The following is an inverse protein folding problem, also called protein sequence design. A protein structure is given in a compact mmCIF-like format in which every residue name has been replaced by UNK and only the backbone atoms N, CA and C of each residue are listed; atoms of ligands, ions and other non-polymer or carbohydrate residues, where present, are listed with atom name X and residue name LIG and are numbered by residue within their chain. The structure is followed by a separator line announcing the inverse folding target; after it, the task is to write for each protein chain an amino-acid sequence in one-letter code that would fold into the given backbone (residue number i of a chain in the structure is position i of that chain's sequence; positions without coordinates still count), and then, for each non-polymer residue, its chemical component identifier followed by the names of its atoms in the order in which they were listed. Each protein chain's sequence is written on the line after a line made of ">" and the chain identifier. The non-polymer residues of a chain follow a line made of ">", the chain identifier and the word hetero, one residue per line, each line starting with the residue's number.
data_IF_765921892319
#
_entry.id   IF_765921892319
#
_cell.length_a   1.000
_cell.length_b   1.000
_cell.length_c   1.000
_cell.angle_alpha   90.00
_cell.angle_beta   90.00
_cell.angle_gamma   90.00
#
_symmetry.space_group_name_H-M   'P 1'
#
loop_
_entity.id
_entity.type
_entity.pdbx_description
1 polymer ?
#
# COMPACT_ATOMS: atom_id res chain seq x y z
N UNK A 1 -30.79 6.90 9.33
CA UNK A 1 -30.86 6.67 7.68
C UNK A 1 -28.82 6.35 7.90
N UNK A 2 -28.75 5.36 7.58
CA UNK A 2 -27.29 4.89 7.09
C UNK A 2 -27.17 5.31 5.83
N UNK A 3 -26.22 6.34 5.89
CA UNK A 3 -25.55 6.71 4.26
C UNK A 3 -24.85 5.49 4.52
N UNK A 4 -24.93 4.32 3.48
CA UNK A 4 -23.72 3.79 3.36
C UNK A 4 -23.34 4.19 2.26
N UNK A 5 -22.00 5.19 2.37
CA UNK A 5 -21.16 5.67 1.26
C UNK A 5 -20.81 4.99 0.37
N UNK A 6 -21.12 4.41 -0.86
CA UNK A 6 -20.79 3.29 -1.34
C UNK A 6 -19.33 3.83 -1.67
N UNK A 7 -18.27 2.63 -0.92
CA UNK A 7 -16.98 2.57 -1.22
C UNK A 7 -16.94 2.22 -2.12
N UNK A 8 -15.91 3.00 -3.22
CA UNK A 8 -15.57 2.41 -4.68
C UNK A 8 -14.45 3.30 -5.28
N UNK A 9 -14.07 2.82 -5.96
CA UNK A 9 -12.29 3.31 -6.36
C UNK A 9 -12.38 4.84 -6.66
N UNK A 10 -11.22 5.21 -6.42
CA UNK A 10 -11.14 6.70 -6.61
C UNK A 10 -10.95 7.02 -8.02
N UNK A 11 -10.98 8.44 -8.74
CA UNK A 11 -10.97 8.23 -9.96
C UNK A 11 -9.80 9.33 -10.28
N UNK A 12 -9.29 8.37 -11.31
CA UNK A 12 -8.12 8.65 -11.97
C UNK A 12 -7.86 10.31 -12.37
N UNK A 13 -8.54 11.11 -12.22
CA UNK A 13 -8.15 12.78 -12.28
C UNK A 13 -7.78 13.23 -10.51
N UNK A 14 -8.73 12.37 -9.59
CA UNK A 14 -8.31 12.78 -8.34
C UNK A 14 -6.93 11.95 -7.68
N UNK A 15 -6.85 11.15 -8.59
CA UNK A 15 -5.31 10.54 -8.35
C UNK A 15 -4.27 11.55 -8.45
N UNK A 16 -4.30 11.70 -9.94
CA UNK A 16 -3.36 12.52 -10.95
C UNK A 16 -2.63 13.60 -9.66
N UNK A 17 -4.54 14.55 -8.89
CA UNK A 17 -3.97 15.61 -8.40
C UNK A 17 -3.33 15.45 -7.17
N UNK A 18 -3.69 13.88 -6.50
CA UNK A 18 -2.94 13.95 -5.32
C UNK A 18 -1.39 13.59 -5.41
N UNK A 19 -1.46 13.06 -6.41
CA UNK A 19 0.15 12.98 -6.85
C UNK A 19 0.84 13.86 -6.93
N UNK A 20 0.45 14.67 -7.88
CA UNK A 20 0.87 16.22 -8.04
C UNK A 20 1.25 16.79 -6.79
N UNK A 21 0.06 17.19 -5.91
CA UNK A 21 0.20 17.69 -4.46
C UNK A 21 0.86 17.22 -3.48
N UNK A 22 1.28 15.61 -3.69
CA UNK A 22 2.27 14.91 -2.56
C UNK A 22 3.66 15.60 -3.43
N UNK A 23 3.77 15.13 -4.72
CA UNK A 23 5.31 15.61 -5.04
C UNK A 23 5.51 16.94 -4.94
N UNK A 24 4.96 17.92 -5.34
CA UNK A 24 4.97 19.19 -5.57
C UNK A 24 5.29 20.00 -4.10
N UNK A 25 4.34 19.72 -2.99
CA UNK A 25 4.38 20.25 -1.67
C UNK A 25 4.78 19.49 -0.81
N UNK A 26 4.33 18.32 -0.78
CA UNK A 26 4.83 17.64 0.79
C UNK A 26 6.25 16.41 0.52
N UNK A 27 6.55 15.93 -0.30
CA UNK A 27 7.86 15.44 -0.62
C UNK A 27 9.11 16.12 0.32
N UNK A 28 8.66 17.66 -0.65
CA UNK A 28 10.28 18.25 -0.24
C UNK A 28 10.22 19.38 1.14
N UNK A 29 9.00 18.90 2.03
CA UNK A 29 9.19 19.18 3.47
C UNK A 29 8.98 17.56 4.33
N UNK A 30 9.45 16.60 3.65
CA UNK A 30 9.88 15.12 4.26
C UNK A 30 8.58 14.89 4.43
N UNK A 31 7.30 14.45 3.65
CA UNK A 31 6.15 13.89 4.09
C UNK A 31 6.24 12.93 2.89
N UNK A 32 5.35 12.13 2.59
CA UNK A 32 5.29 10.49 2.12
C UNK A 32 5.08 11.14 0.55
N UNK A 33 5.52 10.22 -0.40
CA UNK A 33 4.90 9.79 -1.83
C UNK A 33 3.89 9.14 -1.92
N UNK A 34 3.27 9.26 -3.63
CA UNK A 34 2.04 8.49 -3.18
C UNK A 34 2.01 7.03 -3.22
N UNK A 35 3.11 6.30 -3.35
CA UNK A 35 2.93 4.89 -3.12
C UNK A 35 3.48 4.67 -1.61
N UNK A 36 4.20 5.90 -0.91
CA UNK A 36 4.21 5.26 0.46
C UNK A 36 3.02 5.99 1.19
N UNK A 37 2.23 6.40 0.55
CA UNK A 37 1.14 6.96 1.44
C UNK A 37 -0.51 5.46 0.92
N UNK A 38 -0.20 5.09 -0.59
CA UNK A 38 -1.20 3.67 -0.17
C UNK A 38 -0.78 2.66 0.37
N UNK A 39 0.90 2.15 0.53
CA UNK A 39 1.35 1.40 1.25
C UNK A 39 0.92 1.66 3.30
N UNK A 40 1.10 3.24 3.52
CA UNK A 40 0.52 3.23 4.88
C UNK A 40 -0.24 3.26 5.22
N UNK A 41 -1.33 4.08 4.45
CA UNK A 41 -2.81 3.29 4.43
C UNK A 41 -3.21 2.11 4.39
N UNK A 42 -2.73 0.87 3.59
CA UNK A 42 -3.17 0.06 3.42
C UNK A 42 -3.23 -0.71 5.00
N UNK A 43 -1.87 -0.59 5.79
CA UNK A 43 -1.67 -1.47 6.76
C UNK A 43 -2.35 -0.85 7.59
N UNK A 44 -3.16 0.80 8.02
CA UNK A 44 -4.40 1.15 8.93
C UNK A 44 -5.89 0.42 8.45
N UNK A 45 -5.91 -0.19 7.09
CA UNK A 45 -7.04 -0.11 6.49
C UNK A 45 -7.02 -2.14 6.94
N UNK A 46 -5.85 -2.66 6.98
CA UNK A 46 -5.83 -4.23 7.05
C UNK A 46 -5.85 -4.67 8.32
N UNK A 47 -4.96 -3.61 9.42
CA UNK A 47 -4.48 -3.68 10.76
C UNK A 47 -5.61 -3.96 11.72
N UNK A 48 -4.93 -4.69 13.05
CA UNK A 48 -6.16 -4.60 14.10
C UNK A 48 -6.58 -3.61 14.91
N UNK A 49 -5.88 -2.95 14.95
CA UNK A 49 -7.02 -1.52 15.64
C UNK A 49 -7.25 -0.15 14.46
N UNK A 50 -8.14 0.22 14.74
CA UNK A 50 -8.55 1.62 14.17
C UNK A 50 -7.22 2.64 14.43
N UNK A 51 -7.07 3.55 13.51
CA UNK A 51 -6.18 5.19 13.85
C UNK A 51 -7.40 5.74 13.21
N UNK A 52 -7.19 7.26 13.64
CA UNK A 52 -7.96 7.99 13.40
C UNK A 52 -6.96 8.92 12.50
N UNK A 53 -7.83 9.80 11.84
CA UNK A 53 -7.40 10.85 10.60
C UNK A 53 -6.34 11.57 11.82
N UNK A 54 -7.05 12.57 12.92
CA UNK A 54 -6.05 13.44 13.63
C UNK A 54 -4.46 12.39 13.80
N UNK A 55 -4.33 11.12 13.90
CA UNK A 55 -3.30 10.49 14.18
C UNK A 55 -2.45 10.07 12.30
N UNK A 56 -3.10 9.83 11.55
CA UNK A 56 -2.03 9.66 10.61
C UNK A 56 -2.00 10.67 9.38
N UNK A 57 -2.66 11.66 9.31
CA UNK A 57 -2.59 12.69 8.46
C UNK A 57 -1.24 13.52 8.55
N UNK A 58 -1.23 13.76 10.11
CA UNK A 58 -0.09 14.49 10.05
C UNK A 58 1.40 14.03 9.50
N UNK A 59 1.56 12.61 9.82
CA UNK A 59 2.40 11.66 8.89
C UNK A 59 2.44 11.66 7.49
N UNK A 60 1.26 11.95 6.80
CA UNK A 60 1.12 11.88 5.22
C UNK A 60 1.98 13.42 5.27
N UNK A 61 2.32 14.07 6.09
CA UNK A 61 2.12 15.96 5.42
C UNK A 61 3.62 16.13 5.48
N UNK A 62 4.37 15.46 6.58
CA UNK A 62 6.11 15.61 7.31
C UNK A 62 5.54 17.08 7.74
N UNK A 63 6.62 17.90 7.49
CA UNK A 63 6.63 19.27 7.77
C UNK A 63 5.49 20.37 6.80
N UNK A 64 4.64 19.78 5.77
CA UNK A 64 3.91 20.88 4.82
C UNK A 64 3.21 21.13 5.63
N UNK A 65 2.69 22.46 5.11
CA UNK A 65 1.86 23.34 5.83
C UNK A 65 0.62 24.18 4.36
N UNK A 66 -0.50 23.60 4.67
CA UNK A 66 -1.45 24.41 3.94
C UNK A 66 -1.09 25.66 4.09
N UNK A 67 -1.46 26.79 3.19
CA UNK A 67 -1.78 27.84 2.76
C UNK A 67 -3.15 28.42 3.63
N UNK A 68 -3.84 27.75 3.49
CA UNK A 68 -4.96 28.16 4.54
C UNK A 68 -6.12 27.63 4.83
N UNK A 69 -7.12 27.44 5.43
CA UNK A 69 -8.29 26.59 5.72
C UNK A 69 -8.41 25.76 5.05
N UNK A 70 -8.96 25.64 3.32
CA UNK A 70 -9.41 25.99 2.56
C UNK A 70 -8.37 24.72 1.43
N UNK A 71 -7.56 25.01 1.49
CA UNK A 71 -6.65 24.38 0.81
C UNK A 71 -6.08 23.42 1.65
N UNK A 72 -6.14 23.55 3.50
CA UNK A 72 -5.97 22.13 4.05
C UNK A 72 -7.23 21.06 4.11
N UNK A 73 -8.50 21.82 4.02
CA UNK A 73 -9.45 20.81 3.49
C UNK A 73 -9.33 20.19 2.40
N UNK A 74 -9.09 20.66 1.53
CA UNK A 74 -8.77 20.25 0.16
C UNK A 74 -7.77 18.74 -0.15
N UNK A 75 -6.56 19.06 0.59
CA UNK A 75 -5.88 17.74 0.25
C UNK A 75 -6.21 16.90 1.33
N UNK A 76 -6.80 17.03 2.53
CA UNK A 76 -7.04 16.18 3.43
C UNK A 76 -8.46 15.36 2.94
N UNK A 77 -9.28 16.21 2.03
CA UNK A 77 -10.38 15.22 1.20
C UNK A 77 -9.96 14.02 0.12
N UNK A 78 -8.44 14.80 -0.29
CA UNK A 78 -8.07 13.83 -1.33
C UNK A 78 -7.18 12.25 -1.00
N UNK A 79 -6.47 12.51 0.24
CA UNK A 79 -6.12 11.41 1.14
C UNK A 79 -7.29 10.68 1.79
N UNK A 80 -8.01 11.57 1.94
CA UNK A 80 -10.23 10.91 2.56
C UNK A 80 -10.18 9.83 1.43
N UNK A 81 -10.07 9.99 0.21
CA UNK A 81 -10.42 9.93 -1.41
C UNK A 81 -9.82 8.52 -0.96
N UNK A 82 -8.17 8.74 -1.20
CA UNK A 82 -7.48 7.55 -1.32
C UNK A 82 -7.97 6.44 -0.25
N UNK A 83 -8.05 6.88 0.72
CA UNK A 83 -8.51 5.46 1.98
C UNK A 83 -9.65 4.93 1.67
N UNK A 84 -10.77 5.78 1.46
CA UNK A 84 -11.89 4.93 0.73
C UNK A 84 -11.69 4.52 -0.33
N UNK A 85 -10.90 4.40 -1.52
CA UNK A 85 -10.62 3.52 -2.27
C UNK A 85 -9.98 2.39 -1.49
N UNK A 86 -9.05 2.51 -1.17
CA UNK A 86 -7.63 1.43 -0.61
C UNK A 86 -8.91 0.48 0.41
N UNK A 87 -9.75 1.10 1.09
CA UNK A 87 -10.98 0.23 2.06
C UNK A 87 -11.74 -0.42 1.11
N UNK A 88 -12.52 -0.02 0.09
CA UNK A 88 -12.81 -0.39 -1.20
C UNK A 88 -11.79 -1.78 -1.83
N UNK A 89 -10.69 -1.60 -2.28
CA UNK A 89 -9.61 -2.51 -2.67
C UNK A 89 -9.46 -3.25 -1.68
N UNK A 90 -9.19 -3.62 -0.51
CA UNK A 90 -8.66 -4.66 0.28
C UNK A 90 -10.11 -5.98 0.63
N UNK A 91 -11.16 -5.09 0.32
CA UNK A 91 -12.96 -5.61 0.45
C UNK A 91 -12.84 -6.32 -0.72
N UNK A 92 -12.18 -6.40 -1.57
CA UNK A 92 -12.17 -7.11 -2.95
C UNK A 92 -11.75 -8.91 -3.21
N UNK A 93 -12.14 -9.48 -3.61
CA UNK A 93 -11.54 -10.62 -3.94
C UNK A 93 -10.53 -10.08 -5.28
N UNK A 94 -9.45 -10.84 -5.06
CA UNK A 94 -7.92 -10.56 -5.40
C UNK A 94 -7.97 -10.73 -7.38
N UNK A 95 -8.75 -12.21 -6.99
CA UNK A 95 -8.99 -12.86 -7.98
C UNK A 95 -9.84 -12.78 -9.20
N UNK A 96 -10.17 -12.85 -10.36
CA UNK A 96 -11.25 -12.78 -11.02
C UNK A 96 -10.66 -14.25 -11.76
N UNK A 97 -12.59 -14.65 -12.49
CA UNK A 97 -12.44 -15.91 -13.61
C UNK A 97 -11.14 -15.06 -14.96
N UNK A 98 -10.48 -15.82 -15.65
CA UNK A 98 -10.29 -15.10 -16.81
C UNK A 98 -10.61 -15.40 -17.82
N UNK A 99 -10.75 -14.17 -18.84
CA UNK A 99 -11.79 -14.15 -20.10
C UNK A 99 -12.13 -15.25 -20.58
N UNK A 100 -11.16 -16.32 -20.79
CA UNK A 100 -11.34 -17.74 -21.64
C UNK A 100 -11.57 -18.31 -20.78
N UNK A 101 -12.00 -18.32 -19.47
CA UNK A 101 -11.93 -19.38 -18.45
C UNK A 101 -11.05 -20.62 -17.78
N UNK A 102 -10.21 -19.83 -18.42
CA UNK A 102 -8.75 -21.05 -18.17
C UNK A 102 -7.72 -20.40 -16.89
N UNK A 103 -7.96 -20.29 -15.72
CA UNK A 103 -7.23 -19.70 -14.70
C UNK A 103 -8.51 -18.50 -13.79
N UNK A 104 -7.43 -17.52 -13.08
CA UNK A 104 -7.43 -17.00 -12.43
C UNK A 104 -6.67 -15.70 -12.85
N UNK A 105 -6.96 -14.55 -12.91
CA UNK A 105 -5.95 -13.39 -12.96
C UNK A 105 -6.07 -12.04 -11.72
N UNK A 106 -4.91 -11.79 -11.63
CA UNK A 106 -4.93 -10.54 -10.15
C UNK A 106 -6.17 -9.28 -11.09
N UNK A 107 -6.72 -8.70 -10.06
CA UNK A 107 -7.81 -7.76 -10.70
C UNK A 107 -6.29 -6.32 -10.93
N UNK A 108 -6.33 -6.13 -12.24
CA UNK A 108 -5.67 -4.40 -12.14
C UNK A 108 -5.69 -3.33 -11.23
N UNK A 109 -7.58 -3.25 -10.78
CA UNK A 109 -7.75 -2.42 -10.12
C UNK A 109 -7.61 -2.33 -8.31
N UNK A 110 -7.32 -3.62 -7.80
CA UNK A 110 -7.10 -4.27 -6.70
C UNK A 110 -5.43 -4.25 -6.49
N UNK A 111 -4.33 -3.69 -7.44
CA UNK A 111 -3.11 -3.59 -7.46
C UNK A 111 -2.55 -2.33 -6.54
N UNK A 112 -1.65 -2.11 -6.06
CA UNK A 112 -1.25 -0.84 -5.00
C UNK A 112 -1.14 -0.31 -5.83
N UNK A 113 -0.76 1.20 -5.31
CA UNK A 113 -0.30 2.35 -6.39
C UNK A 113 1.14 2.36 -6.03
N UNK A 114 1.63 2.04 -7.69
CA UNK A 114 3.52 1.94 -7.90
C UNK A 114 3.55 2.50 -9.02
N UNK A 115 5.09 3.28 -8.66
CA UNK A 115 5.46 4.01 -9.58
C UNK A 115 6.28 3.37 -10.57
N UNK A 116 5.89 3.24 -11.99
CA UNK A 116 7.33 2.90 -12.64
C UNK A 116 7.93 3.81 -13.58
N UNK A 117 8.99 3.37 -13.73
CA UNK A 117 9.66 4.76 -14.59
C UNK A 117 8.81 5.03 -16.09
N UNK A 118 8.88 5.75 -16.55
CA UNK A 118 8.22 6.20 -17.87
C UNK A 118 9.59 5.67 -18.85
N UNK A 119 8.80 4.40 -19.62
CA UNK A 119 9.71 3.63 -20.80
C UNK A 119 9.16 4.70 -21.81
N UNK A 120 10.48 4.55 -22.79
CA UNK A 120 9.81 5.71 -24.70
C UNK A 120 9.40 4.47 -25.47
N UNK A 121 8.13 4.96 -25.54
CA UNK A 121 6.61 4.55 -26.20
C UNK A 121 7.07 3.92 -27.75
N UNK A 122 8.52 4.17 -27.93
CA UNK A 122 9.05 3.03 -29.50
C UNK A 122 9.41 2.27 -29.39
N UNK A 123 9.19 0.82 -27.86
CA UNK A 123 9.27 -0.45 -27.96
C UNK A 123 8.33 -0.92 -27.97
N UNK A 124 8.07 -1.36 -30.00
CA UNK A 124 7.34 -2.29 -29.98
C UNK A 124 6.91 -3.41 -28.94
N UNK A 125 6.24 -3.24 -28.25
CA UNK A 125 5.46 -4.06 -26.98
C UNK A 125 5.33 -5.70 -26.88
N UNK A 126 6.80 -5.98 -27.01
CA UNK A 126 7.03 -7.37 -26.54
C UNK A 126 7.22 -7.63 -25.09
N UNK A 127 7.93 -6.86 -24.59
CA UNK A 127 8.40 -6.62 -23.03
C UNK A 127 8.22 -5.89 -22.16
N UNK A 128 7.21 -5.33 -21.61
CA UNK A 128 6.90 -4.29 -20.74
C UNK A 128 7.87 -3.93 -19.70
N UNK A 129 9.25 -4.29 -19.55
CA UNK A 129 10.14 -3.78 -18.68
C UNK A 129 11.49 -3.51 -19.77
N UNK A 130 11.59 -3.76 -20.63
CA UNK A 130 12.82 -2.91 -21.78
C UNK A 130 13.10 -1.92 -20.85
N UNK A 131 14.17 -1.67 -20.97
CA UNK A 131 14.88 -0.37 -20.29
C UNK A 131 14.61 -0.06 -18.90
N UNK A 132 14.21 -1.00 -18.50
CA UNK A 132 13.90 -0.61 -17.20
C UNK A 132 15.48 -1.65 -16.24
N UNK A 133 15.99 -0.46 -15.15
CA UNK A 133 17.40 -1.15 -15.00
C UNK A 133 16.62 -2.91 -13.74
N UNK A 134 17.69 -3.48 -13.92
CA UNK A 134 17.30 -4.85 -13.43
C UNK A 134 17.00 -4.56 -11.73
N UNK A 135 18.08 -3.80 -11.10
CA UNK A 135 17.94 -3.20 -9.73
C UNK A 135 16.79 -2.33 -9.17
N UNK A 136 15.56 -1.95 -10.13
CA UNK A 136 14.74 -0.50 -9.97
C UNK A 136 14.48 -1.12 -8.72
N UNK A 137 13.79 -0.04 -8.06
CA UNK A 137 13.35 -0.08 -6.41
C UNK A 137 11.88 -0.33 -6.26
N UNK A 138 11.34 -1.03 -7.34
CA UNK A 138 9.95 -1.67 -7.37
C UNK A 138 9.03 -2.35 -5.87
N UNK A 139 8.50 -1.14 -5.62
CA UNK A 139 7.80 -1.85 -4.22
C UNK A 139 8.24 -1.18 -3.13
N UNK A 140 9.15 -0.41 -3.00
CA UNK A 140 10.46 0.00 -1.62
C UNK A 140 9.57 0.99 -1.02
N UNK A 141 8.92 2.12 -1.89
CA UNK A 141 8.31 2.98 -0.76
C UNK A 141 6.63 2.51 -0.52
N UNK A 142 6.41 1.98 -1.13
CA UNK A 142 4.89 1.17 -0.49
C UNK A 142 5.17 0.31 0.74
N UNK A 143 5.81 -0.10 1.07
CA UNK A 143 6.48 -1.11 1.59
C UNK A 143 6.90 -0.45 3.02
N UNK A 144 7.38 0.48 2.84
CA UNK A 144 8.14 1.46 3.89
C UNK A 144 6.73 2.17 4.28
N UNK A 145 6.19 2.55 3.43
CA UNK A 145 4.69 3.24 3.96
C UNK A 145 3.83 2.39 4.98
N UNK A 146 4.01 0.98 4.18
CA UNK A 146 3.40 -0.33 5.01
C UNK A 146 3.93 -0.66 6.19
N UNK A 147 5.41 -0.65 6.39
CA UNK A 147 5.75 -0.50 7.68
C UNK A 147 5.38 0.13 8.66
N UNK A 148 5.61 1.47 8.29
CA UNK A 148 5.42 2.48 9.34
C UNK A 148 3.67 2.70 9.72
N UNK A 149 2.46 2.18 8.76
CA UNK A 149 1.62 1.98 9.40
C UNK A 149 1.95 1.02 10.40
N UNK A 150 2.17 0.09 10.22
CA UNK A 150 2.30 -1.49 11.31
C UNK A 150 2.85 -0.47 12.57
N UNK A 151 4.11 0.09 12.10
CA UNK A 151 4.92 0.65 13.75
C UNK A 151 3.54 1.50 14.84
N UNK A 152 2.72 1.92 13.73
CA UNK A 152 1.42 2.90 14.67
C UNK A 152 0.97 1.91 15.88
N UNK A 153 0.94 0.87 15.45
CA UNK A 153 -0.04 -0.13 16.65
C UNK A 153 0.92 -1.39 16.63
N UNK A 154 2.73 -1.56 17.00
CA UNK A 154 3.51 -2.55 16.62
C UNK A 154 2.73 -3.15 17.65
N UNK A 155 2.54 -3.28 18.62
CA UNK A 155 2.53 -4.33 19.60
C UNK A 155 1.03 -5.06 19.28
N UNK A 156 0.22 -4.24 19.18
CA UNK A 156 -1.11 -5.10 18.36
C UNK A 156 -1.04 -5.80 17.43
N UNK A 157 0.09 -5.33 16.34
CA UNK A 157 0.09 -6.12 15.20
C UNK A 157 0.96 -7.63 15.94
N UNK A 158 2.16 -7.19 16.82
CA UNK A 158 2.47 -8.37 16.83
C UNK A 158 1.99 -9.57 17.66
N UNK A 159 1.07 -8.75 18.76
CA UNK A 159 -0.08 -9.70 19.38
C UNK A 159 -0.63 -10.45 18.35
N UNK A 160 -1.11 -9.58 17.55
CA UNK A 160 -2.57 -10.49 16.63
C UNK A 160 -1.36 -11.34 15.27
N UNK A 161 -1.04 -11.43 15.54
CA UNK A 161 -0.16 -12.35 14.57
C UNK A 161 0.45 -13.27 15.38
N UNK A 162 0.79 -13.47 16.21
CA UNK A 162 1.39 -14.11 17.10
C UNK A 162 0.84 -15.81 16.76
N UNK A 163 2.01 -16.38 16.79
CA UNK A 163 1.63 -18.06 16.43
C UNK A 163 0.72 -18.13 15.09
N UNK A 164 1.06 -17.54 14.43
CA UNK A 164 0.83 -17.62 12.79
C UNK A 164 1.29 -17.69 11.60
N UNK A 165 1.76 -19.00 11.46
CA UNK A 165 2.71 -18.73 10.37
C UNK A 165 3.13 -18.18 9.32
N UNK A 166 1.77 -18.45 8.71
CA UNK A 166 1.35 -17.80 6.70
C UNK A 166 1.08 -16.84 6.84
N UNK A 167 0.61 -15.73 8.27
CA UNK A 167 0.58 -14.19 8.23
C UNK A 167 2.21 -13.71 8.64
N UNK A 168 3.23 -14.47 9.23
CA UNK A 168 4.54 -14.24 9.37
C UNK A 168 5.17 -14.15 8.68
N UNK A 169 4.48 -14.89 7.24
CA UNK A 169 5.43 -14.85 6.29
C UNK A 169 5.33 -13.86 5.36
N UNK A 170 3.50 -13.78 5.44
CA UNK A 170 3.25 -12.29 4.76
C UNK A 170 3.95 -11.15 4.96
N UNK A 171 4.17 -10.69 6.59
CA UNK A 171 4.96 -9.56 6.82
C UNK A 171 6.59 -9.69 6.52
N UNK A 172 6.86 -10.87 6.49
CA UNK A 172 8.66 -10.73 5.70
C UNK A 172 8.83 -10.52 4.63
N UNK A 173 7.53 -11.03 3.91
CA UNK A 173 7.57 -10.63 2.29
C UNK A 173 7.56 -9.07 2.22
N UNK A 174 6.64 -7.93 3.06
CA UNK A 174 6.53 -6.88 2.79
C UNK A 174 8.22 -6.33 3.47
N UNK A 175 8.57 -7.06 4.66
CA UNK A 175 9.80 -6.50 5.00
C UNK A 175 11.30 -6.41 3.79
N UNK A 176 11.02 -7.67 3.60
CA UNK A 176 11.99 -8.14 2.25
C UNK A 176 11.47 -6.88 1.16
N UNK A 177 10.34 -6.77 0.44
CA UNK A 177 10.26 -5.74 -0.51
C UNK A 177 10.88 -4.52 -0.04
N UNK A 178 10.96 -4.19 0.94
CA UNK A 178 11.22 -2.61 1.49
C UNK A 178 12.79 -2.73 1.58
N UNK A 179 13.65 -3.64 1.51
CA UNK A 179 14.74 -3.44 1.23
C UNK A 179 15.14 -2.60 -0.04
N UNK A 180 15.80 -1.65 0.27
CA UNK A 180 16.42 -1.36 -1.51
C UNK A 180 17.23 -1.11 -1.93
N UNK A 181 18.65 -1.43 -1.23
CA UNK A 181 19.71 -2.07 -1.54
C UNK A 181 21.02 -2.94 -0.64
N UNK A 182 21.99 -3.29 -1.06
CA UNK A 182 22.76 -3.51 -0.31
C UNK A 182 23.29 -3.05 1.27
N UNK A 183 23.22 -1.69 1.21
CA UNK A 183 23.62 -1.17 1.78
C UNK A 183 22.37 -1.11 3.17
N UNK A 184 21.10 -1.01 2.75
CA UNK A 184 19.71 -1.00 3.33
C UNK A 184 19.84 -2.52 3.91
N UNK A 185 20.49 -3.07 3.06
CA UNK A 185 20.21 -4.90 3.75
C UNK A 185 21.11 -5.03 4.94
N UNK A 186 22.37 -4.62 4.61
CA UNK A 186 23.30 -4.68 5.60
C UNK A 186 22.83 -3.75 7.33
N UNK A 187 22.65 -2.85 7.04
CA UNK A 187 21.88 -1.96 8.05
C UNK A 187 20.67 -2.83 8.79
N UNK A 188 20.21 -3.57 7.85
CA UNK A 188 18.95 -4.96 9.07
C UNK A 188 19.50 -5.89 8.88
N UNK A 189 21.11 -6.05 9.11
CA UNK A 189 21.42 -7.08 9.15
C UNK A 189 21.29 -8.66 8.49
N UNK A 190 21.12 -8.39 6.99
CA UNK A 190 20.36 -9.18 6.23
C UNK A 190 21.89 -9.34 5.16
N UNK A 191 21.54 -10.48 4.61
CA UNK A 191 22.61 -10.66 3.55
C UNK A 191 22.48 -10.25 1.93
N UNK A 192 23.57 -9.89 1.59
CA UNK A 192 23.27 -8.59 -0.13
C UNK A 192 22.40 -9.64 -0.93
N UNK A 193 22.83 -10.62 -0.92
CA UNK A 193 21.73 -12.05 -1.88
C UNK A 193 20.44 -11.73 -1.44
N UNK A 194 19.38 -11.29 -0.84
CA UNK A 194 18.70 -11.17 -0.20
C UNK A 194 18.11 -9.87 -0.77
N UNK A 195 18.66 -9.02 -1.74
CA UNK A 195 18.68 -7.95 -2.23
C UNK A 195 17.84 -8.23 -3.62
N UNK A 196 16.13 -7.75 -3.70
CA UNK A 196 15.34 -8.56 -4.99
C UNK A 196 15.79 -7.80 -6.37
N UNK A 197 16.32 -8.35 -7.52
CA UNK A 197 15.77 -7.80 -8.26
C UNK A 197 14.08 -7.73 -8.86
N UNK A 198 14.31 -7.00 -10.38
CA UNK A 198 13.15 -6.68 -10.51
C UNK A 198 12.00 -7.60 -10.92
N UNK A 199 12.69 -8.67 -11.57
CA UNK A 199 11.79 -9.95 -11.74
C UNK A 199 10.71 -10.07 -10.32
N UNK A 200 11.72 -10.78 -9.18
CA UNK A 200 11.46 -10.99 -7.79
C UNK A 200 10.60 -9.95 -7.69
N UNK A 201 10.71 -8.70 -7.61
CA UNK A 201 10.04 -7.69 -7.05
C UNK A 201 8.36 -7.56 -7.56
N UNK A 202 8.27 -7.63 -8.78
CA UNK A 202 7.35 -7.91 -9.51
C UNK A 202 6.33 -9.06 -9.01
N UNK A 203 6.80 -10.45 -8.83
CA UNK A 203 6.57 -11.53 -8.69
C UNK A 203 5.92 -11.48 -6.83
N UNK A 204 6.15 -10.52 -6.22
CA UNK A 204 5.65 -10.04 -4.41
C UNK A 204 4.87 -9.01 -4.59
N UNK A 205 5.23 -8.08 -5.62
CA UNK A 205 4.05 -7.21 -6.19
C UNK A 205 2.53 -7.50 -6.34
N UNK A 206 2.04 -8.51 -6.84
CA UNK A 206 1.52 -9.45 -7.47
C UNK A 206 0.50 -10.02 -6.62
N UNK A 207 1.38 -10.35 -5.58
CA UNK A 207 0.64 -11.18 -3.89
C UNK A 207 0.27 -10.01 -3.48
N UNK A 208 0.49 -8.98 -3.75
CA UNK A 208 -0.02 -7.56 -2.48
C UNK A 208 -1.32 -7.81 -2.64
N UNK A 209 -2.62 -8.06 -3.36
CA UNK A 209 -3.80 -7.87 -3.17
C UNK A 209 -4.34 -8.94 -2.14
N UNK A 210 -3.72 -10.13 -2.52
CA UNK A 210 -4.18 -11.67 -1.76
C UNK A 210 -4.07 -11.41 -0.31
N UNK A 211 -2.76 -11.00 -0.36
CA UNK A 211 -2.48 -10.73 1.37
C UNK A 211 -2.73 -10.06 1.98
N UNK A 212 -2.98 -8.60 1.76
CA UNK A 212 -4.27 -7.59 1.95
C UNK A 212 -5.80 -7.86 1.98
N UNK A 213 -6.19 -8.62 1.24
CA UNK A 213 -7.51 -9.48 1.60
C UNK A 213 -7.43 -10.07 2.51
N UNK A 214 -6.41 -11.06 2.27
CA UNK A 214 -6.12 -12.14 4.10
C UNK A 214 -6.34 -11.28 5.17
N UNK A 215 -5.57 -10.38 5.37
CA UNK A 215 -5.73 -9.94 6.52
C UNK A 215 -7.29 -8.42 6.75
N UNK A 216 -7.47 -8.36 5.90
CA UNK A 216 -8.76 -7.88 5.55
C UNK A 216 -10.11 -9.07 6.55
N UNK A 217 -9.78 -9.59 5.74
CA UNK A 217 -10.73 -11.04 6.54
C UNK A 217 -10.46 -11.37 7.95
N UNK A 218 -9.59 -11.50 8.17
CA UNK A 218 -8.77 -12.03 9.65
C UNK A 218 -9.20 -11.14 10.64
N UNK A 219 -8.80 -9.55 10.08
CA UNK A 219 -9.35 -8.20 10.81
C UNK A 219 -11.52 -8.41 11.20
N UNK A 220 -11.85 -8.77 10.10
CA UNK A 220 -13.72 -8.36 10.35
C UNK A 220 -13.88 -10.14 11.20
N UNK A 221 -13.21 -11.20 11.17
CA UNK A 221 -13.45 -12.50 11.87
C UNK A 221 -13.14 -11.89 13.44
N UNK A 222 -12.32 -10.96 13.55
CA UNK A 222 -11.18 -10.55 15.15
C UNK A 222 -12.75 -10.08 15.59
N UNK A 223 -13.31 -8.85 14.93
CA UNK A 223 -14.16 -8.32 15.21
C UNK A 223 -15.69 -8.86 15.55
N UNK A 224 -15.80 -9.98 14.94
CA UNK A 224 -17.65 -10.93 14.85
C UNK A 224 -16.98 -11.57 16.24
N UNK A 225 -15.70 -12.21 16.64
CA UNK A 225 -15.62 -12.88 17.86
C UNK A 225 -15.76 -11.90 19.49
N UNK A 226 -15.70 -10.76 19.33
CA UNK A 226 -15.43 -9.90 20.31
C UNK A 226 -17.14 -9.62 20.85
N UNK A 227 -17.86 -9.43 19.94
CA UNK A 227 -19.06 -9.07 19.99
C UNK A 227 -20.07 -9.95 20.51
N UNK A 228 -19.37 -11.40 20.52
CA UNK A 228 -20.49 -12.32 21.17
C UNK A 228 -20.40 -12.79 22.82
N UNK A 229 -19.71 -11.84 23.26
CA UNK A 229 -19.08 -12.10 24.68
C UNK A 229 -19.80 -11.06 25.70
N UNK A 230 -21.02 -9.97 25.06
CA UNK A 230 -21.55 -9.58 25.93
C UNK A 230 -22.80 -9.44 26.15
#
# INVERSE_FOLDING_TARGET
>A
MNIEVEQGPMADAALERLETLLLEQVVPEGGMTLEMVDGYLSALAVGPEPVMPGEFLPLVWGQAQAEDPEHAQARTELVMQLWHHIRWRVGQPPEEEAEDGQGTSVRAELMPLLLMPETDDDQDGEDPLAGIPEDFPLGVAWATGFLQGVSLRGEAWQAWLAGDEDFLDDMSMVLTLSVLDAEHAAQMEMEADQVLMLEERMQLVIELPGMLHDLHLRRLQGHEGGQRLH
#
